data_IF_276942712640
#
_entry.id   IF_276942712640
#
_cell.length_a   1.000
_cell.length_b   1.000
_cell.length_c   1.000
_cell.angle_alpha   90.00
_cell.angle_beta   90.00
_cell.angle_gamma   90.00
#
_symmetry.space_group_name_H-M   'P 1'
#
loop_
_entity.id
_entity.type
_entity.pdbx_description
1 polymer ?
#
# COMPACT_ATOMS: atom_id res chain seq x y z
N UNK A 1 -14.78 16.12 9.38
CA UNK A 1 -14.55 15.71 8.34
C UNK A 1 -14.88 16.66 7.03
N UNK A 2 -14.92 18.11 6.85
CA UNK A 2 -14.52 19.55 6.05
C UNK A 2 -13.45 19.31 5.58
N UNK A 3 -12.39 18.61 5.58
CA UNK A 3 -10.85 19.22 4.97
C UNK A 3 -11.10 18.56 3.44
N UNK A 4 -11.57 18.02 2.94
CA UNK A 4 -12.00 17.48 1.41
C UNK A 4 -13.29 17.91 0.64
N UNK A 5 -13.86 18.91 0.89
CA UNK A 5 -15.30 19.58 0.59
C UNK A 5 -15.20 20.03 -0.88
N UNK A 6 -13.74 20.88 -1.29
CA UNK A 6 -13.38 21.48 -1.98
C UNK A 6 -13.13 20.41 -3.21
N UNK A 7 -12.77 19.20 -3.05
CA UNK A 7 -12.20 18.21 -3.93
C UNK A 7 -13.30 17.75 -3.98
N UNK A 8 -13.75 17.55 -3.04
CA UNK A 8 -15.23 16.50 -3.36
C UNK A 8 -16.69 17.05 -4.25
N UNK A 9 -16.96 18.48 -3.72
CA UNK A 9 -17.72 19.02 -4.72
C UNK A 9 -17.34 19.96 -6.22
N UNK A 10 -15.74 19.80 -6.13
CA UNK A 10 -15.15 20.41 -7.16
C UNK A 10 -14.63 19.41 -8.83
N UNK A 11 -14.58 17.71 -8.17
CA UNK A 11 -13.76 17.11 -9.20
C UNK A 11 -15.62 15.88 -9.05
N UNK A 12 -15.86 16.10 -9.97
CA UNK A 12 -16.99 15.12 -10.02
C UNK A 12 -16.15 13.58 -9.91
N UNK A 13 -15.13 13.29 -10.64
CA UNK A 13 -14.35 11.75 -10.44
C UNK A 13 -13.98 11.52 -9.38
N UNK A 14 -13.68 12.12 -8.29
CA UNK A 14 -13.17 12.50 -7.47
C UNK A 14 -12.93 11.84 -5.93
N UNK A 15 -14.49 11.56 -5.90
CA UNK A 15 -15.71 10.63 -4.72
C UNK A 15 -15.43 8.86 -5.81
N UNK A 16 -16.08 8.83 -6.38
CA UNK A 16 -15.92 7.50 -7.02
C UNK A 16 -14.68 7.01 -7.40
N UNK A 17 -13.13 7.51 -7.11
CA UNK A 17 -11.94 6.98 -7.47
C UNK A 17 -11.61 7.19 -6.35
N UNK A 18 -11.71 7.59 -5.10
CA UNK A 18 -11.52 7.37 -3.39
C UNK A 18 -12.06 6.18 -3.04
N UNK A 19 -13.70 5.49 -3.47
CA UNK A 19 -14.11 4.27 -2.47
C UNK A 19 -13.66 3.64 -3.87
N UNK A 20 -13.24 3.19 -5.09
CA UNK A 20 -12.34 2.46 -5.76
C UNK A 20 -11.09 2.32 -5.16
N UNK A 21 -10.32 3.24 -4.37
CA UNK A 21 -9.29 2.83 -3.90
C UNK A 21 -9.59 2.48 -2.36
N UNK A 22 -10.46 3.02 -1.38
CA UNK A 22 -10.61 2.22 -0.33
C UNK A 22 -11.41 0.86 -0.29
N UNK A 23 -12.16 0.06 -1.12
CA UNK A 23 -12.59 -1.15 -1.61
C UNK A 23 -11.27 -1.76 -2.43
N UNK A 24 -10.76 -1.68 -2.85
CA UNK A 24 -9.54 -1.99 -3.70
C UNK A 24 -8.54 -2.39 -2.47
N UNK A 25 -8.17 -1.43 -2.09
CA UNK A 25 -7.44 -1.41 -0.65
C UNK A 25 -7.68 -2.58 0.32
N UNK A 26 -8.90 -2.82 0.68
CA UNK A 26 -9.28 -3.46 1.69
C UNK A 26 -9.07 -5.16 1.16
N UNK A 27 -9.62 -5.52 -0.10
CA UNK A 27 -9.47 -6.30 -0.77
C UNK A 27 -7.78 -6.66 -0.75
N UNK A 28 -6.82 -5.96 -1.23
CA UNK A 28 -5.60 -6.00 -1.59
C UNK A 28 -4.70 -6.94 0.39
N UNK A 29 -5.03 -5.94 1.60
CA UNK A 29 -4.87 -6.54 2.42
C UNK A 29 -5.25 -7.86 2.98
N UNK A 30 -6.27 -8.20 2.85
CA UNK A 30 -7.08 -9.83 3.16
C UNK A 30 -6.05 -10.72 2.01
N UNK A 31 -6.62 -10.68 0.51
CA UNK A 31 -5.58 -11.08 0.07
C UNK A 31 -3.91 -11.38 0.51
N UNK A 32 -3.24 -10.52 0.57
CA UNK A 32 -1.91 -9.90 1.25
C UNK A 32 -1.73 -11.05 2.18
N UNK A 33 -2.45 -10.82 3.04
CA UNK A 33 -2.44 -11.95 4.37
C UNK A 33 -2.33 -13.60 4.52
N UNK A 34 -3.18 -13.77 3.04
CA UNK A 34 -3.15 -15.11 2.99
C UNK A 34 -1.38 -15.60 2.16
N UNK A 35 -1.20 -14.80 1.29
CA UNK A 35 -0.01 -14.90 0.45
C UNK A 35 1.00 -15.16 1.31
N UNK A 36 1.10 -14.82 2.78
CA UNK A 36 2.39 -15.17 3.33
C UNK A 36 1.90 -16.54 4.14
N UNK A 37 0.96 -17.02 4.09
CA UNK A 37 0.90 -18.32 4.78
C UNK A 37 1.29 -19.61 4.38
N UNK A 38 2.54 -20.18 4.66
CA UNK A 38 3.10 -21.27 4.26
C UNK A 38 1.90 -22.51 4.33
N UNK A 39 0.83 -22.82 5.11
CA UNK A 39 0.47 -23.61 5.07
C UNK A 39 -0.87 -23.45 4.17
N UNK A 40 -0.94 -22.34 3.96
CA UNK A 40 -2.04 -22.38 2.36
C UNK A 40 -1.55 -22.76 1.33
N UNK A 41 -0.15 -22.20 0.78
CA UNK A 41 0.86 -22.40 -0.39
C UNK A 41 1.16 -24.17 -0.41
N UNK A 42 1.26 -25.35 0.79
CA UNK A 42 1.30 -26.27 0.93
C UNK A 42 0.17 -27.07 0.71
N UNK A 43 -0.31 -26.48 1.18
CA UNK A 43 -1.88 -27.54 1.03
C UNK A 43 -3.35 -27.14 -0.15
N UNK A 44 -3.21 -25.95 -0.23
CA UNK A 44 -4.05 -25.00 -0.85
C UNK A 44 -3.09 -24.43 -2.32
N UNK A 45 -2.26 -24.84 -3.00
CA UNK A 45 -1.65 -23.90 -3.52
C UNK A 45 -2.37 -23.16 -5.15
N UNK A 46 -3.31 -24.18 -5.51
CA UNK A 46 -4.37 -23.62 -6.69
C UNK A 46 -5.09 -22.06 -5.75
N UNK A 47 -5.38 -22.05 -4.52
CA UNK A 47 -6.09 -21.04 -3.80
C UNK A 47 -5.10 -19.89 -3.69
N UNK A 48 -4.03 -20.27 -2.95
CA UNK A 48 -2.78 -19.42 -3.51
C UNK A 48 -2.55 -18.47 -4.54
N UNK A 49 -2.32 -19.13 -5.76
CA UNK A 49 -1.97 -18.96 -6.95
C UNK A 49 -3.45 -17.76 -7.53
N UNK A 50 -4.61 -18.06 -7.03
CA UNK A 50 -5.70 -17.46 -7.18
C UNK A 50 -5.60 -16.31 -6.79
N UNK A 51 -5.54 -15.99 -5.16
CA UNK A 51 -5.65 -14.97 -4.59
C UNK A 51 -4.40 -14.34 -4.42
N UNK A 52 -3.38 -14.70 -5.12
CA UNK A 52 -1.98 -14.01 -5.46
C UNK A 52 -2.36 -13.10 -6.81
N UNK A 53 -3.28 -13.40 -7.85
CA UNK A 53 -3.95 -12.91 -9.05
C UNK A 53 -4.37 -12.01 -8.61
N UNK A 54 -5.58 -11.97 -8.10
CA UNK A 54 -6.62 -11.14 -7.37
C UNK A 54 -5.27 -9.87 -7.02
N UNK A 55 -4.54 -10.81 -6.00
CA UNK A 55 -3.92 -9.33 -5.33
C UNK A 55 -3.19 -8.38 -6.45
N UNK A 56 -2.41 -8.80 -7.04
CA UNK A 56 -2.07 -8.12 -8.10
C UNK A 56 -2.75 -7.23 -9.18
N UNK A 57 -3.82 -7.92 -9.86
CA UNK A 57 -5.00 -7.43 -10.25
C UNK A 57 -5.35 -5.84 -9.77
N UNK A 58 -5.84 -6.08 -8.30
CA UNK A 58 -6.87 -5.44 -7.69
C UNK A 58 -5.15 -4.50 -7.53
N UNK A 59 -4.06 -4.03 -7.01
CA UNK A 59 -2.90 -3.27 -7.17
C UNK A 59 -2.84 -2.47 -8.21
N UNK A 60 -2.45 -3.54 -9.57
CA UNK A 60 -2.14 -2.92 -10.68
C UNK A 60 -3.03 -2.46 -11.47
N UNK A 61 -4.32 -2.42 -11.46
CA UNK A 61 -5.68 -1.92 -11.96
C UNK A 61 -6.37 -0.91 -11.25
N UNK A 62 -6.03 -1.19 -10.00
CA UNK A 62 -7.50 -0.80 -9.06
C UNK A 62 -6.70 0.67 -7.67
N UNK A 63 -6.08 -0.25 -7.08
CA UNK A 63 -5.72 0.15 -5.87
C UNK A 63 -4.30 1.34 -5.84
N UNK A 64 -3.01 0.60 -6.46
CA UNK A 64 -2.24 2.02 -6.94
C UNK A 64 -2.80 3.17 -7.73
N UNK A 65 -3.24 3.12 -9.16
CA UNK A 65 -3.52 4.04 -10.15
C UNK A 65 -4.61 5.42 -9.42
N UNK A 66 -5.33 4.77 -8.56
CA UNK A 66 -6.19 5.55 -7.61
C UNK A 66 -5.39 6.08 -6.44
N UNK A 67 -4.63 5.28 -5.59
CA UNK A 67 -3.56 6.26 -5.04
C UNK A 67 -3.09 7.04 -5.07
N UNK A 68 -2.22 7.41 -6.72
CA UNK A 68 -1.95 8.04 -6.77
C UNK A 68 -2.41 8.95 -7.19
N UNK A 69 -3.88 9.12 -7.61
CA UNK A 69 -4.36 10.11 -8.14
C UNK A 69 -5.51 10.72 -6.66
N UNK A 70 -5.59 10.58 -5.94
CA UNK A 70 -5.59 10.84 -4.41
C UNK A 70 -4.82 11.10 -3.74
N UNK A 71 -3.42 10.67 -3.92
CA UNK A 71 -2.33 11.55 -3.73
C UNK A 71 -2.08 12.58 -4.34
N UNK A 72 -2.38 12.98 -5.30
CA UNK A 72 -2.51 14.25 -6.07
C UNK A 72 -2.75 15.63 -5.23
N UNK A 73 -3.98 14.59 -4.61
CA UNK A 73 -4.97 15.80 -3.89
C UNK A 73 -4.59 15.90 -2.15
N UNK A 74 -3.85 15.15 -2.09
CA UNK A 74 -3.18 15.17 0.01
C UNK A 74 -3.35 16.09 0.45
N UNK A 75 -3.68 16.20 1.49
CA UNK A 75 -3.34 17.44 2.58
C UNK A 75 -2.32 17.67 2.96
N UNK A 76 -1.51 18.54 3.19
CA UNK A 76 -0.26 18.63 3.85
C UNK A 76 0.72 19.14 2.91
N UNK A 77 -0.16 19.60 1.66
CA UNK A 77 1.20 20.20 0.98
C UNK A 77 2.49 19.60 -0.13
N UNK A 78 3.28 19.96 -0.65
CA UNK A 78 3.93 19.24 -0.90
C UNK A 78 4.61 17.69 -0.80
N UNK A 79 4.67 18.13 0.41
CA UNK A 79 5.80 16.93 1.40
C UNK A 79 4.63 15.61 1.37
N UNK A 80 3.47 15.76 1.69
CA UNK A 80 2.65 14.48 1.61
C UNK A 80 2.20 13.90 0.41
N UNK A 81 1.93 14.90 -0.74
CA UNK A 81 1.51 14.81 -2.04
C UNK A 81 2.85 14.01 -2.57
N UNK A 82 4.30 14.25 -2.43
CA UNK A 82 5.33 13.39 -3.29
C UNK A 82 5.30 11.90 -2.48
N UNK A 83 5.18 12.11 -1.01
CA UNK A 83 4.99 10.89 -0.35
C UNK A 83 4.50 9.92 -0.44
N UNK A 84 2.88 10.10 -0.72
CA UNK A 84 1.68 9.29 -1.46
C UNK A 84 1.84 9.02 -3.00
N UNK A 85 2.19 9.79 -3.84
CA UNK A 85 2.28 9.76 -5.07
C UNK A 85 4.03 8.30 -5.13
N UNK A 86 5.22 8.81 -4.50
CA UNK A 86 5.88 7.96 -4.60
C UNK A 86 5.89 6.45 -3.68
N UNK A 87 5.08 6.37 -3.01
CA UNK A 87 4.34 5.17 -2.42
C UNK A 87 3.46 4.48 -3.33
N UNK A 88 2.43 5.04 -4.03
CA UNK A 88 1.94 4.31 -5.14
C UNK A 88 2.63 4.30 -6.25
N UNK A 89 3.64 4.88 -6.76
CA UNK A 89 4.29 4.28 -7.53
C UNK A 89 5.44 2.82 -7.29
N UNK A 90 6.08 2.80 -6.45
CA UNK A 90 6.76 1.81 -5.80
C UNK A 90 5.97 0.72 -5.33
N UNK A 91 4.52 1.13 -4.87
CA UNK A 91 3.70 -0.22 -4.54
C UNK A 91 3.31 -1.08 -6.18
N UNK A 92 2.98 0.04 -7.09
CA UNK A 92 2.51 -0.56 -8.70
C UNK A 92 3.99 -1.55 -9.15
N UNK A 93 5.28 -0.80 -8.74
CA UNK A 93 6.57 -1.08 -9.53
C UNK A 93 6.68 -2.70 -9.10
N UNK A 94 6.41 -2.40 -7.35
CA UNK A 94 7.22 -3.66 -6.41
C UNK A 94 6.50 -5.23 -7.13
N UNK A 95 4.77 -4.86 -7.37
CA UNK A 95 3.95 -5.74 -7.71
C UNK A 95 3.99 -5.88 -9.06
N UNK A 96 4.26 -5.39 -10.14
CA UNK A 96 4.70 -5.62 -11.12
C UNK A 96 5.89 -6.53 -11.20
N UNK A 97 6.87 -6.39 -10.88
CA UNK A 97 8.14 -7.04 -11.10
C UNK A 97 8.16 -8.26 -10.30
N UNK A 98 7.34 -8.44 -9.47
CA UNK A 98 6.85 -9.81 -8.60
C UNK A 98 5.96 -10.92 -9.75
N UNK A 99 5.32 -9.98 -10.44
CA UNK A 99 4.38 -10.93 -11.51
C UNK A 99 5.13 -11.09 -12.89
N UNK A 100 6.00 -10.29 -12.91
CA UNK A 100 7.06 -11.01 -13.94
C UNK A 100 7.84 -11.89 -13.86
N UNK A 101 8.58 -11.80 -12.23
CA UNK A 101 9.81 -12.53 -12.02
C UNK A 101 8.84 -14.05 -11.80
N UNK A 102 7.75 -14.22 -11.25
CA UNK A 102 6.68 -15.79 -10.95
C UNK A 102 6.71 -15.67 -12.76
N UNK A 103 6.68 -14.95 -13.48
CA UNK A 103 6.42 -15.91 -14.82
C UNK A 103 7.70 -16.34 -15.36
N UNK A 104 8.38 -15.67 -14.84
CA UNK A 104 10.20 -16.48 -14.95
C UNK A 104 10.44 -17.47 -14.45
N UNK A 105 9.35 -18.00 -13.20
CA UNK A 105 10.19 -19.25 -12.68
C UNK A 105 11.00 -18.36 -11.71
N UNK A 106 11.58 -17.07 -11.37
CA UNK A 106 12.39 -17.06 -10.54
C UNK A 106 11.48 -16.62 -9.11
N UNK A 107 11.52 -18.01 -8.17
CA UNK A 107 10.38 -17.50 -7.62
C UNK A 107 10.98 -17.13 -6.05
N UNK A 108 12.23 -16.83 -6.11
CA UNK A 108 13.05 -16.23 -4.89
C UNK A 108 13.17 -14.62 -4.58
N UNK A 109 13.07 -14.33 -6.12
CA UNK A 109 12.91 -12.92 -6.51
C UNK A 109 11.63 -12.50 -6.30
N UNK A 110 10.54 -13.23 -6.57
CA UNK A 110 9.47 -13.13 -7.13
C UNK A 110 8.72 -12.77 -5.30
N UNK A 111 9.48 -13.94 -4.76
CA UNK A 111 8.78 -13.64 -3.03
C UNK A 111 9.29 -12.10 -2.43
N UNK A 112 10.71 -12.10 -2.83
CA UNK A 112 11.60 -10.81 -2.05
C UNK A 112 10.37 -9.18 -2.88
N UNK A 113 10.47 -9.35 -4.32
CA UNK A 113 8.98 -8.35 -4.49
C UNK A 113 7.82 -8.32 -3.62
N UNK A 114 6.97 -9.56 -3.69
CA UNK A 114 5.81 -9.42 -2.99
C UNK A 114 6.15 -8.72 -1.31
N UNK A 115 7.55 -9.42 -0.78
CA UNK A 115 7.89 -8.86 0.63
C UNK A 115 7.44 -7.54 0.80
N UNK A 116 7.57 -6.75 -0.60
CA UNK A 116 8.06 -5.12 -0.84
C UNK A 116 6.71 -4.90 -0.97
N UNK A 117 5.97 -5.37 -1.92
CA UNK A 117 4.60 -4.81 -2.20
C UNK A 117 4.05 -5.06 -1.29
N UNK A 118 4.02 -5.60 -0.12
CA UNK A 118 2.87 -6.10 1.00
C UNK A 118 3.25 -4.92 1.79
N UNK A 119 4.32 -4.93 1.77
CA UNK A 119 4.92 -3.60 3.13
C UNK A 119 4.01 -2.67 3.27
N UNK A 120 4.01 -2.54 1.91
CA UNK A 120 3.99 -0.94 1.08
C UNK A 120 2.10 -0.86 1.33
N UNK A 121 1.60 -2.65 0.99
CA UNK A 121 0.07 -2.26 1.51
C UNK A 121 -0.19 -2.32 2.43
N UNK A 122 0.33 -2.56 3.72
CA UNK A 122 0.44 -2.46 5.20
C UNK A 122 0.16 -0.51 5.19
N UNK A 123 1.10 -0.37 4.44
CA UNK A 123 0.73 1.98 4.67
C UNK A 123 -0.65 2.27 5.36
N UNK A 124 -1.56 1.58 5.07
CA UNK A 124 -3.17 1.62 5.05
C UNK A 124 -3.40 1.74 6.59
N UNK A 125 -2.61 0.43 7.54
CA UNK A 125 -2.82 0.12 8.79
C UNK A 125 -1.75 1.71 9.45
N UNK A 126 -0.90 1.17 9.33
CA UNK A 126 0.27 1.99 9.94
C UNK A 126 0.24 3.77 9.92
N UNK A 127 -0.10 3.90 8.91
CA UNK A 127 -0.58 5.29 8.95
C UNK A 127 -1.87 5.81 9.71
N UNK A 128 -2.53 5.09 9.98
CA UNK A 128 -3.95 5.30 11.01
C UNK A 128 -3.22 5.07 12.25
N UNK A 129 -1.72 4.10 12.57
CA UNK A 129 -1.40 3.24 13.73
C UNK A 129 -0.55 4.77 14.10
N UNK A 130 -0.22 6.07 13.14
CA UNK A 130 0.91 6.39 13.69
C UNK A 130 0.46 7.92 13.92
N UNK A 131 -0.74 7.83 13.23
CA UNK A 131 -2.05 9.11 13.58
C UNK A 131 -2.32 8.81 14.72
N UNK A 132 -3.14 8.34 15.16
CA UNK A 132 -3.45 7.94 17.11
C UNK A 132 -2.44 8.02 17.66
N UNK A 133 -0.95 7.63 17.74
CA UNK A 133 -0.38 7.79 18.22
C UNK A 133 0.58 9.28 18.30
N UNK A 134 0.72 9.83 17.07
CA UNK A 134 0.98 11.17 17.33
C UNK A 134 -0.26 12.49 18.02
N UNK A 135 -0.69 11.96 17.61
CA UNK A 135 -2.29 12.86 17.83
C UNK A 135 -2.03 12.32 19.55
N UNK A 136 -2.25 11.96 20.11
CA UNK A 136 -2.17 10.97 21.84
C UNK A 136 -1.15 11.87 22.29
N UNK A 137 0.26 11.46 21.71
CA UNK A 137 1.45 12.28 22.56
C UNK A 137 1.71 13.64 22.47
N UNK A 138 1.78 14.13 21.62
CA UNK A 138 2.15 15.81 21.07
C UNK A 138 0.58 16.57 20.78
N UNK A 139 -0.14 16.50 20.88
CA UNK A 139 -1.47 17.14 20.20
C UNK A 139 -1.34 18.27 18.80
N UNK A 140 -0.74 17.77 18.40
CA UNK A 140 -0.22 19.03 17.22
C UNK A 140 -0.93 19.22 16.14
N UNK A 141 -1.09 19.96 15.89
CA UNK A 141 -2.16 20.29 14.34
C UNK A 141 -2.35 19.68 13.54
N UNK A 142 -2.99 19.43 13.38
CA UNK A 142 -3.97 18.44 11.94
C UNK A 142 -2.95 18.19 10.89
N UNK A 143 -2.58 19.51 10.52
CA UNK A 143 -1.68 19.37 9.17
C UNK A 143 -0.21 19.50 9.09
N UNK A 144 0.51 19.53 10.24
CA UNK A 144 1.89 19.08 10.70
C UNK A 144 1.80 17.65 10.81
N UNK A 145 1.01 17.09 11.25
CA UNK A 145 0.81 15.36 11.64
C UNK A 145 0.66 14.87 10.41
N UNK A 146 -0.25 14.99 9.61
CA UNK A 146 -0.63 14.73 8.12
C UNK A 146 1.20 14.47 7.27
N UNK A 147 1.81 15.67 7.64
CA UNK A 147 3.13 15.18 6.77
C UNK A 147 4.03 14.55 7.36
N UNK A 148 3.86 14.26 8.65
CA UNK A 148 5.21 13.78 8.86
C UNK A 148 4.15 12.33 9.13
N UNK A 149 2.99 11.53 8.98
CA UNK A 149 2.71 10.54 8.87
C UNK A 149 2.66 9.91 7.63
N UNK A 150 2.68 10.79 6.79
CA UNK A 150 2.78 10.60 5.17
C UNK A 150 4.07 9.80 4.73
N UNK A 151 5.19 10.01 5.24
CA UNK A 151 6.56 9.12 5.32
C UNK A 151 6.33 7.96 6.50
N UNK A 152 6.20 8.42 7.70
CA UNK A 152 6.21 7.39 8.82
C UNK A 152 5.11 6.24 8.46
N UNK A 153 3.95 6.29 7.82
CA UNK A 153 3.31 5.52 7.17
C UNK A 153 3.56 4.23 6.58
N UNK A 154 4.78 4.28 5.58
CA UNK A 154 5.11 3.58 4.86
C UNK A 154 6.77 3.11 4.97
N UNK A 155 7.28 4.27 5.07
CA UNK A 155 9.21 4.12 4.65
C UNK A 155 9.62 2.98 6.38
N UNK A 156 9.05 2.84 7.55
CA UNK A 156 9.24 1.67 8.36
C UNK A 156 8.84 0.40 7.93
N UNK A 157 7.64 0.15 7.09
CA UNK A 157 7.36 -0.99 6.99
C UNK A 157 8.26 -1.43 6.07
N UNK A 158 8.52 -0.32 4.69
CA UNK A 158 9.40 -1.10 4.05
C UNK A 158 10.82 -1.46 4.49
N UNK A 159 11.02 -0.99 4.97
CA UNK A 159 12.50 -1.16 5.99
C UNK A 159 12.77 -2.34 6.61
N UNK A 160 11.38 -2.60 7.25
CA UNK A 160 11.11 -3.98 8.11
C UNK A 160 11.15 -5.12 6.66
N UNK A 161 10.70 -4.84 5.57
CA UNK A 161 10.50 -5.74 4.93
C UNK A 161 12.11 -5.84 3.74
N UNK A 162 12.41 -5.22 4.11
CA UNK A 162 14.01 -5.46 3.73
C UNK A 162 15.14 -6.27 4.74
N UNK A 163 15.07 -5.82 5.92
CA UNK A 163 15.45 -6.54 6.84
C UNK A 163 14.89 -8.01 6.95
N UNK A 164 14.06 -8.35 6.79
CA UNK A 164 13.30 -9.48 7.15
C UNK A 164 13.87 -10.22 5.26
N UNK A 165 13.95 -9.58 4.24
CA UNK A 165 14.34 -10.19 3.19
C UNK A 165 15.71 -10.41 3.35
N UNK A 166 16.64 -9.88 3.65
CA UNK A 166 17.95 -10.18 4.46
C UNK A 166 18.15 -11.14 5.10
N UNK A 167 17.53 -11.06 6.22
CA UNK A 167 16.96 -12.51 7.38
C UNK A 167 16.92 -13.53 6.46
N UNK A 168 15.87 -13.71 5.82
CA UNK A 168 15.39 -14.72 5.19
C UNK A 168 15.82 -15.19 4.03
N UNK A 169 16.41 -14.65 3.21
CA UNK A 169 17.04 -14.85 1.51
C UNK A 169 18.62 -14.97 1.47
N UNK A 170 18.99 -14.23 2.35
CA UNK A 170 20.57 -14.25 1.79
C UNK A 170 21.27 -15.04 3.36
#
# INVERSE_FOLDING_TARGET
MQIKQTEVSGIKVYLPIFYIHVYSAIFVLLAGFTQFNPKILAKYPKIHKWLGYLYAGFVLLLAAPSGIFIGWFANGGLTAKTSFIILGVLWFWFTLKAILLILKREIIAHKKFMYRSFALATSAITLRLWKVILVYLFHPAPMDVYQIIAWLGWIPNLLIAEWLIKKKFI
#
